data_IF_922148229489
#
_entry.id   IF_922148229489
#
_cell.length_a   1.000
_cell.length_b   1.000
_cell.length_c   1.000
_cell.angle_alpha   90.00
_cell.angle_beta   90.00
_cell.angle_gamma   90.00
#
_symmetry.space_group_name_H-M   'P 1'
#
loop_
_entity.id
_entity.type
_entity.pdbx_description
1 polymer ?
#
# COMPACT_ATOMS: atom_id res chain seq x y z
N UNK A 1 16.01 -6.34 -54.32
CA UNK A 1 15.47 -7.44 -54.16
C UNK A 1 14.92 -7.47 -52.92
N UNK A 2 13.41 -7.14 -52.57
CA UNK A 2 12.79 -7.77 -51.55
C UNK A 2 11.66 -8.87 -51.70
N UNK A 3 11.48 -9.75 -51.42
CA UNK A 3 10.34 -10.56 -50.82
C UNK A 3 8.93 -9.84 -50.14
N UNK A 4 7.88 -9.82 -51.03
CA UNK A 4 6.70 -9.53 -50.46
C UNK A 4 6.06 -10.69 -49.43
N UNK A 5 5.50 -10.67 -48.37
CA UNK A 5 4.82 -12.40 -47.67
C UNK A 5 3.54 -11.09 -47.49
N UNK A 6 2.48 -12.37 -48.55
CA UNK A 6 1.66 -12.15 -48.20
C UNK A 6 0.50 -12.33 -46.87
N UNK A 7 -0.41 -11.56 -46.13
CA UNK A 7 -0.85 -11.74 -45.24
C UNK A 7 -2.50 -12.46 -46.09
N UNK A 8 -2.34 -13.97 -45.55
CA UNK A 8 -3.95 -14.22 -46.17
C UNK A 8 -5.21 -14.20 -44.49
N UNK A 9 -6.00 -13.69 -45.18
CA UNK A 9 -7.37 -13.19 -44.19
C UNK A 9 -8.34 -14.95 -44.13
N UNK A 10 -8.04 -15.41 -42.90
CA UNK A 10 -9.49 -16.72 -43.16
C UNK A 10 -10.48 -16.27 -42.48
N UNK A 11 -12.05 -15.84 -43.05
CA UNK A 11 -12.81 -15.26 -42.89
C UNK A 11 -13.57 -16.68 -41.77
N UNK A 12 -13.92 -17.11 -40.46
CA UNK A 12 -14.61 -17.87 -40.06
C UNK A 12 -15.92 -17.22 -40.22
N UNK A 13 -16.68 -17.75 -40.78
CA UNK A 13 -18.51 -17.42 -40.42
C UNK A 13 -19.16 -18.60 -39.99
N UNK A 14 -19.74 -18.27 -38.45
CA UNK A 14 -20.39 -18.97 -37.73
C UNK A 14 -21.61 -18.52 -37.76
N UNK A 15 -22.38 -19.91 -37.83
CA UNK A 15 -24.26 -19.72 -38.59
C UNK A 15 -24.47 -19.79 -37.30
N UNK A 16 -25.68 -19.03 -36.97
CA UNK A 16 -26.93 -19.40 -35.79
C UNK A 16 -27.86 -20.39 -36.67
N UNK A 17 -27.44 -21.43 -35.73
CA UNK A 17 -29.21 -22.22 -35.49
C UNK A 17 -30.13 -22.07 -34.74
N UNK A 18 -31.07 -20.96 -34.96
CA UNK A 18 -32.25 -21.36 -33.92
C UNK A 18 -33.39 -22.59 -33.80
N UNK A 19 -33.76 -23.20 -32.67
CA UNK A 19 -34.44 -24.11 -32.27
C UNK A 19 -35.34 -23.23 -31.03
N UNK A 20 -36.61 -24.09 -31.78
CA UNK A 20 -37.81 -22.91 -30.95
C UNK A 20 -38.43 -23.96 -30.25
N UNK A 21 -39.44 -23.91 -29.25
CA UNK A 21 -40.02 -24.73 -28.35
C UNK A 21 -41.15 -26.06 -28.63
N UNK A 22 -41.03 -26.75 -27.85
CA UNK A 22 -42.93 -27.49 -27.71
C UNK A 22 -42.62 -27.52 -26.70
N UNK A 23 -43.98 -27.16 -26.56
CA UNK A 23 -44.48 -27.62 -24.75
C UNK A 23 -44.87 -28.90 -24.75
N UNK A 24 -45.61 -29.05 -23.39
CA UNK A 24 -46.61 -29.72 -22.35
C UNK A 24 -46.44 -30.46 -21.21
N UNK A 25 -46.59 -30.57 -20.38
CA UNK A 25 -47.68 -30.83 -19.38
C UNK A 25 -47.29 -30.13 -17.61
N UNK A 26 -48.35 -30.01 -17.17
CA UNK A 26 -48.43 -30.34 -15.60
C UNK A 26 -48.44 -31.34 -14.74
N UNK A 27 -48.22 -31.61 -13.97
CA UNK A 27 -48.83 -31.83 -12.64
C UNK A 27 -47.96 -32.03 -11.69
N UNK A 28 -48.79 -31.96 -10.50
CA UNK A 28 -49.21 -31.29 -9.15
C UNK A 28 -48.40 -31.81 -7.94
N UNK A 29 -48.08 -30.67 -7.41
CA UNK A 29 -48.16 -30.60 -5.84
C UNK A 29 -46.66 -31.35 -5.13
N UNK A 30 -45.98 -30.61 -4.76
CA UNK A 30 -45.49 -31.24 -2.81
C UNK A 30 -44.84 -29.68 -2.19
N UNK A 31 -45.31 -29.43 -1.16
CA UNK A 31 -45.03 -28.68 -0.44
C UNK A 31 -44.19 -28.83 0.25
N UNK A 32 -43.27 -28.74 0.55
CA UNK A 32 -42.39 -28.75 1.29
C UNK A 32 -41.22 -26.93 1.81
N UNK A 33 -41.38 -26.56 2.93
CA UNK A 33 -40.42 -25.09 3.20
C UNK A 33 -39.55 -25.09 2.52
N UNK A 34 -38.98 -24.37 1.70
CA UNK A 34 -37.72 -23.96 1.15
C UNK A 34 -37.56 -23.25 2.52
N UNK A 35 -36.47 -23.67 3.11
CA UNK A 35 -35.58 -22.64 4.05
C UNK A 35 -34.85 -21.60 3.61
N UNK A 36 -35.39 -20.19 3.80
CA UNK A 36 -34.48 -19.20 3.02
C UNK A 36 -32.73 -19.69 3.75
N UNK A 37 -31.92 -20.21 3.34
CA UNK A 37 -30.77 -19.32 3.41
C UNK A 37 -30.30 -17.83 3.87
N UNK A 38 -30.43 -17.65 4.66
CA UNK A 38 -30.42 -16.04 4.72
C UNK A 38 -28.76 -15.36 4.52
N UNK A 39 -28.40 -15.20 3.00
CA UNK A 39 -27.24 -14.79 2.90
C UNK A 39 -26.78 -13.67 3.91
N UNK A 40 -26.01 -13.38 4.28
CA UNK A 40 -25.67 -12.71 5.31
C UNK A 40 -25.08 -11.22 5.06
N UNK A 41 -25.85 -10.37 4.55
CA UNK A 41 -25.90 -8.94 4.31
C UNK A 41 -24.57 -8.77 5.24
N UNK A 42 -23.75 -8.04 4.14
CA UNK A 42 -22.42 -7.74 4.58
C UNK A 42 -22.71 -6.36 5.39
N UNK A 43 -22.38 -6.61 6.45
CA UNK A 43 -22.48 -5.48 7.53
C UNK A 43 -21.73 -4.17 6.98
N UNK A 44 -22.94 -2.86 6.76
CA UNK A 44 -21.78 -1.89 6.14
C UNK A 44 -21.58 -1.03 7.72
N UNK A 45 -20.36 -1.73 7.88
CA UNK A 45 -20.01 -0.94 8.54
C UNK A 45 -19.91 0.68 8.66
N UNK A 46 -20.63 1.55 9.17
CA UNK A 46 -20.53 3.16 9.22
C UNK A 46 -19.10 3.34 9.55
N UNK A 47 -18.75 4.71 8.61
CA UNK A 47 -17.50 4.74 8.39
C UNK A 47 -17.05 5.21 9.87
N UNK A 48 -16.26 4.81 11.08
CA UNK A 48 -16.21 4.98 12.61
C UNK A 48 -15.41 6.94 11.90
N UNK A 49 -16.16 8.08 12.77
CA UNK A 49 -15.51 9.17 12.60
C UNK A 49 -14.07 9.58 13.11
N UNK A 50 -13.55 10.55 12.22
CA UNK A 50 -12.09 10.72 12.35
C UNK A 50 -12.23 10.91 14.05
N UNK A 51 -10.56 11.12 14.56
CA UNK A 51 -10.64 11.31 15.75
C UNK A 51 -10.27 13.00 15.98
N UNK A 52 -10.34 13.33 17.25
CA UNK A 52 -9.66 14.87 17.12
C UNK A 52 -8.35 15.51 16.72
N UNK A 53 -7.41 13.87 16.26
CA UNK A 53 -6.07 14.45 16.33
C UNK A 53 -6.11 14.09 14.20
N UNK A 54 -7.30 13.25 13.64
CA UNK A 54 -7.16 13.00 12.52
C UNK A 54 -7.97 13.90 12.23
N UNK A 55 -8.84 14.91 12.88
CA UNK A 55 -9.66 16.19 12.24
C UNK A 55 -8.67 17.42 12.21
N UNK A 56 -7.65 17.27 12.98
CA UNK A 56 -6.44 18.33 13.17
C UNK A 56 -5.70 18.26 11.92
N UNK A 57 -5.76 17.12 11.21
CA UNK A 57 -4.71 16.27 10.07
C UNK A 57 -5.14 16.85 9.17
N UNK A 58 -6.55 16.77 9.16
CA UNK A 58 -7.18 17.51 7.90
C UNK A 58 -7.36 18.83 7.93
N UNK A 59 -7.55 19.57 8.86
CA UNK A 59 -7.38 20.88 8.96
C UNK A 59 -5.85 21.33 8.78
N UNK A 60 -4.64 20.71 9.02
CA UNK A 60 -3.90 20.82 8.50
C UNK A 60 -3.06 21.07 6.82
N UNK A 61 -4.20 20.72 6.22
CA UNK A 61 -4.64 20.11 4.32
C UNK A 61 -4.40 18.85 4.23
N UNK A 62 -3.56 17.85 4.99
CA UNK A 62 -3.40 16.70 4.93
C UNK A 62 -4.83 15.20 4.64
N UNK A 63 -4.82 14.94 3.61
CA UNK A 63 -5.71 13.90 2.97
C UNK A 63 -5.83 12.49 4.18
N UNK A 64 -6.84 11.69 3.76
CA UNK A 64 -7.36 10.49 4.15
C UNK A 64 -6.91 9.53 2.80
N UNK A 65 -5.99 8.62 2.80
CA UNK A 65 -5.65 7.87 1.58
C UNK A 65 -6.61 7.31 0.91
N UNK A 66 -7.75 6.56 1.73
CA UNK A 66 -8.66 5.83 1.72
C UNK A 66 -10.03 6.41 0.77
N UNK A 67 -9.72 7.69 1.27
CA UNK A 67 -10.86 8.83 0.79
C UNK A 67 -10.61 8.83 -0.88
N UNK A 68 -9.61 8.67 -1.29
CA UNK A 68 -9.27 8.35 -2.62
C UNK A 68 -9.41 7.33 -3.64
N UNK A 69 -8.83 6.27 -2.54
CA UNK A 69 -8.79 4.96 -3.19
C UNK A 69 -9.22 4.13 -1.90
N UNK A 70 -10.51 3.54 -1.88
CA UNK A 70 -10.77 2.82 -0.68
C UNK A 70 -10.07 1.21 -0.52
N UNK A 71 -9.74 0.60 -1.97
CA UNK A 71 -8.79 -0.38 -2.16
C UNK A 71 -7.65 -0.44 -1.80
N UNK A 72 -7.15 0.73 -0.94
CA UNK A 72 -5.58 0.45 -0.06
C UNK A 72 -6.02 0.22 1.07
N UNK A 73 -5.21 -0.79 1.36
CA UNK A 73 -5.24 -1.10 2.73
C UNK A 73 -4.21 -0.53 3.79
N UNK A 74 -4.54 -0.21 4.55
CA UNK A 74 -3.67 0.37 5.80
C UNK A 74 -3.51 -0.13 7.31
N UNK A 75 -2.35 -0.37 7.44
CA UNK A 75 -1.58 -1.16 9.12
C UNK A 75 -0.96 -0.28 9.16
N UNK A 76 -1.31 0.57 9.94
CA UNK A 76 -0.50 1.60 10.62
C UNK A 76 0.41 0.67 12.13
N UNK A 77 1.97 0.68 11.61
CA UNK A 77 2.44 -0.23 12.31
C UNK A 77 2.66 0.20 13.96
N UNK A 78 3.11 1.41 13.71
CA UNK A 78 3.23 2.23 15.13
C UNK A 78 1.64 2.55 16.23
N UNK A 79 0.72 1.99 15.30
CA UNK A 79 -0.55 1.83 16.19
C UNK A 79 -0.41 0.94 17.12
N UNK A 80 -0.01 -0.31 17.15
CA UNK A 80 0.20 -1.69 17.86
C UNK A 80 1.37 -1.50 18.55
N UNK A 81 1.95 -2.16 19.86
CA UNK A 81 3.04 -2.33 20.12
C UNK A 81 4.10 -3.39 19.29
N UNK A 82 3.61 -3.88 18.18
CA UNK A 82 3.96 -5.38 17.39
C UNK A 82 4.67 -4.55 16.47
N UNK A 83 6.08 -4.02 16.82
CA UNK A 83 6.92 -2.66 16.10
C UNK A 83 8.21 -2.44 17.03
N UNK A 84 9.46 -1.94 16.28
CA UNK A 84 11.00 -2.52 16.77
C UNK A 84 11.05 -1.68 18.01
N UNK A 85 9.49 -1.02 18.46
CA UNK A 85 9.95 -0.15 19.87
C UNK A 85 9.28 -0.79 20.87
N UNK A 86 8.36 -1.88 20.53
CA UNK A 86 7.62 -2.14 21.10
C UNK A 86 6.65 -1.58 22.20
N UNK A 87 6.36 -0.60 21.44
CA UNK A 87 4.95 0.70 21.95
C UNK A 87 4.39 1.06 21.38
N UNK A 88 2.75 0.97 21.40
CA UNK A 88 2.19 1.88 20.56
C UNK A 88 2.47 3.17 20.68
N UNK A 89 2.37 3.56 19.45
CA UNK A 89 3.20 5.34 19.34
C UNK A 89 2.22 6.42 18.47
N UNK A 90 1.25 5.84 18.09
CA UNK A 90 -0.17 5.94 17.41
C UNK A 90 -1.30 6.01 18.10
N UNK A 91 -1.64 6.41 18.91
CA UNK A 91 -2.67 6.27 20.27
C UNK A 91 -4.26 6.97 20.05
N UNK A 92 -4.44 7.77 18.52
CA UNK A 92 -5.20 8.28 17.84
C UNK A 92 -5.18 8.64 16.61
N UNK A 93 -4.28 7.81 15.89
CA UNK A 93 -4.02 8.33 14.38
C UNK A 93 -4.33 6.55 13.65
N UNK A 94 -5.62 6.39 13.04
CA UNK A 94 -6.08 5.41 12.35
C UNK A 94 -6.03 4.92 10.91
N UNK A 95 -5.84 6.08 10.47
CA UNK A 95 -6.13 5.89 9.16
C UNK A 95 -4.32 6.98 8.66
N UNK A 96 -4.48 6.35 7.37
CA UNK A 96 -3.24 6.96 6.21
C UNK A 96 -3.28 8.43 5.90
N UNK A 97 -2.85 9.18 7.09
CA UNK A 97 -2.91 10.82 6.04
C UNK A 97 -1.56 10.95 5.41
N UNK A 98 -1.78 11.86 4.04
CA UNK A 98 -0.30 12.52 3.75
C UNK A 98 -1.07 13.35 2.94
N UNK A 99 0.32 14.28 2.38
CA UNK A 99 -0.33 15.55 1.48
C UNK A 99 -0.72 14.81 -0.15
N UNK A 100 -1.76 15.66 -0.21
CA UNK A 100 -2.61 15.37 -1.22
C UNK A 100 -2.36 15.15 -2.56
N UNK A 101 -1.07 15.98 -2.83
CA UNK A 101 0.18 15.07 -3.90
C UNK A 101 0.20 14.02 -4.03
N UNK A 102 0.87 13.72 -2.35
CA UNK A 102 1.67 12.24 -2.45
C UNK A 102 0.14 11.24 -2.47
N UNK A 103 -0.76 11.33 -1.47
CA UNK A 103 -1.74 10.31 -1.85
C UNK A 103 -2.69 10.20 -3.25
N UNK A 104 -2.41 11.34 -3.85
CA UNK A 104 -3.20 10.84 -5.16
C UNK A 104 -1.95 9.80 -6.37
N UNK A 105 -0.56 10.16 -5.73
CA UNK A 105 0.12 8.94 -6.74
C UNK A 105 0.55 8.08 -6.11
N UNK A 106 -0.44 7.69 -4.66
CA UNK A 106 -0.67 6.47 -4.14
C UNK A 106 -2.01 5.84 -4.83
N UNK A 107 -2.81 6.28 -4.57
CA UNK A 107 -4.17 6.39 -5.31
C UNK A 107 -3.63 5.73 -7.04
N UNK A 108 -3.11 6.67 -7.90
CA UNK A 108 -2.60 6.35 -9.06
C UNK A 108 -1.80 5.21 -9.25
N UNK A 109 -0.78 4.46 -8.25
CA UNK A 109 -0.04 3.50 -8.45
C UNK A 109 -0.75 2.05 -7.95
N UNK A 110 -1.49 2.46 -7.12
CA UNK A 110 -2.97 1.51 -6.95
C UNK A 110 -3.79 0.89 -7.96
N UNK A 111 -4.09 1.80 -8.86
CA UNK A 111 -4.68 1.85 -10.10
C UNK A 111 -3.94 0.76 -11.15
N UNK A 112 -3.00 1.24 -11.07
CA UNK A 112 -1.74 0.51 -12.15
C UNK A 112 -1.53 -0.85 -11.38
N UNK A 113 -1.41 -0.72 -10.20
CA UNK A 113 -0.94 -1.75 -9.50
C UNK A 113 -2.64 -3.10 -10.04
N UNK A 114 -3.85 -2.58 -9.47
CA UNK A 114 -4.55 -3.37 -9.89
C UNK A 114 -4.93 -3.77 -11.41
N UNK A 115 -4.18 -2.96 -12.59
CA UNK A 115 -4.43 -3.44 -14.04
C UNK A 115 -3.79 -4.54 -14.50
N UNK A 116 -2.62 -4.53 -13.56
CA UNK A 116 -1.27 -5.60 -13.87
C UNK A 116 -1.66 -6.82 -12.77
N UNK A 117 -2.03 -6.82 -11.74
CA UNK A 117 -2.26 -7.68 -10.92
C UNK A 117 -3.43 -7.53 -9.42
N UNK A 118 -4.63 -7.97 -10.15
CA UNK A 118 -6.38 -7.39 -9.68
C UNK A 118 -6.15 -8.13 -8.21
N UNK A 119 -5.19 -9.29 -8.23
CA UNK A 119 -4.99 -10.25 -6.54
C UNK A 119 -4.45 -9.20 -5.32
N UNK A 120 -3.45 -8.31 -6.40
CA UNK A 120 -2.82 -7.63 -5.08
C UNK A 120 -3.54 -6.19 -5.00
N UNK A 121 -3.33 -5.64 -4.00
CA UNK A 121 -3.48 -3.80 -2.78
C UNK A 121 -2.28 -3.64 -2.64
N UNK A 122 -2.40 -2.24 -2.36
CA UNK A 122 -0.69 -1.70 -1.67
C UNK A 122 -1.15 -1.56 -0.05
N UNK A 123 -0.48 -1.86 0.85
CA UNK A 123 -1.03 -1.28 1.54
C UNK A 123 -0.44 -0.85 2.49
N UNK A 124 -0.17 0.21 3.44
CA UNK A 124 0.20 1.66 3.72
C UNK A 124 0.96 0.77 5.36
N UNK A 125 2.17 1.07 5.59
CA UNK A 125 2.73 0.52 6.85
C UNK A 125 3.10 1.61 7.95
N UNK A 126 3.42 3.27 7.79
CA UNK A 126 3.37 4.14 7.66
C UNK A 126 3.04 5.81 6.58
N UNK A 127 2.52 6.47 7.76
CA UNK A 127 2.00 7.68 6.47
C UNK A 127 2.76 9.22 7.77
N UNK A 128 2.07 10.13 7.78
CA UNK A 128 2.18 10.93 8.52
C UNK A 128 2.52 10.64 9.75
N UNK A 129 3.85 11.02 10.70
CA UNK A 129 4.23 11.04 11.97
C UNK A 129 4.54 12.22 12.35
N UNK A 130 4.03 12.20 13.34
CA UNK A 130 4.05 14.01 14.18
C UNK A 130 4.97 13.75 14.85
N UNK A 131 5.83 15.22 14.72
CA UNK A 131 7.54 15.50 15.09
C UNK A 131 7.26 15.06 17.34
N UNK A 132 5.74 14.76 17.58
CA UNK A 132 6.48 14.52 19.02
C UNK A 132 6.27 12.52 18.89
N UNK A 133 5.83 12.47 18.26
CA UNK A 133 5.78 10.84 17.83
C UNK A 133 7.22 10.17 17.59
N UNK A 134 7.76 11.66 16.15
CA UNK A 134 9.20 11.22 16.26
C UNK A 134 10.23 11.62 17.45
N UNK A 135 10.05 12.31 18.10
CA UNK A 135 10.53 12.47 19.21
C UNK A 135 10.51 11.51 20.20
N UNK A 136 9.44 10.86 20.51
CA UNK A 136 9.13 9.44 21.66
C UNK A 136 9.97 8.38 21.22
N UNK A 137 10.27 8.14 19.57
CA UNK A 137 10.63 7.37 18.97
C UNK A 137 11.78 7.07 19.00
N UNK A 138 13.01 8.78 18.52
CA UNK A 138 13.59 8.75 18.63
C UNK A 138 14.56 8.44 20.39
N UNK A 139 13.96 8.81 20.91
CA UNK A 139 14.62 8.93 22.87
C UNK A 139 14.63 7.48 22.91
N UNK A 140 13.74 6.66 22.57
CA UNK A 140 14.04 4.45 22.73
C UNK A 140 15.31 3.97 22.20
N UNK A 141 15.74 4.43 21.20
CA UNK A 141 17.04 4.48 20.54
C UNK A 141 18.03 4.91 20.69
N UNK A 142 17.96 6.06 21.25
CA UNK A 142 19.38 7.25 21.91
C UNK A 142 20.08 5.94 22.56
N UNK A 143 21.16 6.05 22.17
CA UNK A 143 22.58 5.67 22.91
C UNK A 143 22.73 4.15 22.93
N UNK A 144 21.41 3.68 22.20
CA UNK A 144 22.05 1.74 21.01
C UNK A 144 22.21 2.27 20.03
N UNK A 145 22.65 1.01 19.63
CA UNK A 145 23.00 0.97 18.00
C UNK A 145 22.15 1.07 16.65
N UNK A 146 20.91 1.04 17.40
CA UNK A 146 19.54 1.38 16.69
C UNK A 146 19.19 3.14 16.28
N UNK A 147 20.28 3.72 16.64
CA UNK A 147 20.11 5.35 16.62
C UNK A 147 20.58 5.99 15.81
N UNK A 148 21.26 4.78 14.45
CA UNK A 148 21.84 5.19 13.19
C UNK A 148 20.56 5.22 12.13
N UNK A 149 19.42 4.15 12.29
CA UNK A 149 18.35 3.86 11.53
C UNK A 149 16.99 4.91 11.63
N UNK A 150 17.08 5.61 12.89
CA UNK A 150 16.01 6.57 13.31
C UNK A 150 16.43 7.65 13.47
N UNK A 151 15.61 8.84 12.20
CA UNK A 151 15.57 9.63 12.12
C UNK A 151 15.88 10.66 13.59
N UNK A 152 17.03 11.26 13.71
CA UNK A 152 17.39 12.13 15.03
C UNK A 152 16.33 13.33 14.90
N UNK A 153 15.41 13.89 15.18
CA UNK A 153 14.74 15.11 15.11
C UNK A 153 15.45 16.28 15.03
N UNK A 154 16.86 16.37 16.26
CA UNK A 154 17.68 17.43 16.61
C UNK A 154 18.09 17.94 15.25
N UNK A 155 18.54 17.09 14.51
CA UNK A 155 18.90 17.26 12.69
C UNK A 155 17.77 17.92 12.26
N UNK A 156 16.75 18.13 12.66
CA UNK A 156 15.35 18.39 11.17
C UNK A 156 14.52 17.46 11.11
N UNK A 157 12.95 18.28 11.20
CA UNK A 157 12.17 16.76 10.53
C UNK A 157 12.97 15.76 9.15
N UNK A 158 12.28 14.94 9.58
CA UNK A 158 12.44 13.97 8.44
C UNK A 158 11.01 14.03 7.39
N UNK A 159 10.93 13.46 6.31
CA UNK A 159 9.71 13.32 5.26
C UNK A 159 8.53 13.18 5.63
N UNK A 160 8.39 11.80 6.80
CA UNK A 160 7.27 11.68 7.29
C UNK A 160 6.87 12.56 8.37
N UNK A 161 7.37 13.57 9.01
CA UNK A 161 6.70 14.35 9.62
C UNK A 161 6.70 15.90 9.24
N UNK A 162 6.10 15.95 7.10
CA UNK A 162 5.53 16.91 6.72
C UNK A 162 4.37 15.86 5.58
N UNK A 163 4.26 14.62 5.92
CA UNK A 163 3.14 13.81 5.21
C UNK A 163 3.62 13.21 3.76
N UNK A 164 5.12 13.65 3.55
CA UNK A 164 5.83 14.13 2.50
C UNK A 164 6.60 12.57 2.13
N UNK A 165 6.10 11.72 2.89
CA UNK A 165 6.95 9.95 2.93
C UNK A 165 5.81 9.29 3.48
N UNK A 166 6.16 7.83 2.73
CA UNK A 166 5.27 6.80 3.19
C UNK A 166 5.89 5.52 2.94
N UNK A 167 5.68 4.65 3.88
CA UNK A 167 6.02 3.22 4.19
C UNK A 167 4.76 2.32 3.84
N UNK A 168 5.67 1.58 2.58
CA UNK A 168 4.35 0.89 1.56
C UNK A 168 4.58 0.05 1.39
N UNK A 169 4.11 -1.39 1.35
CA UNK A 169 4.26 -2.68 1.34
C UNK A 169 3.09 -3.67 -0.14
N UNK A 170 3.15 -4.45 -0.68
CA UNK A 170 2.18 -5.08 -1.37
C UNK A 170 1.44 -6.46 -0.26
N UNK A 171 0.46 -6.18 -0.49
CA UNK A 171 -0.49 -7.81 0.27
C UNK A 171 -1.32 -8.07 -0.94
N UNK A 172 -2.17 -9.03 -0.64
CA UNK A 172 -3.26 -9.55 -1.44
C UNK A 172 -4.49 -8.97 -0.92
N UNK A 173 -5.71 -9.08 -1.60
CA UNK A 173 -7.15 -8.42 -1.35
C UNK A 173 -7.75 -8.92 0.29
N UNK A 174 -7.27 -10.31 0.75
CA UNK A 174 -7.41 -10.98 1.88
C UNK A 174 -6.81 -9.91 3.13
N UNK A 175 -5.53 -8.75 2.75
CA UNK A 175 -4.83 -8.45 3.27
C UNK A 175 -3.38 -9.41 4.06
N UNK A 176 -3.32 -10.46 3.67
CA UNK A 176 -1.69 -11.16 3.58
C UNK A 176 -0.73 -10.20 2.80
N UNK A 177 0.34 -10.39 3.99
CA UNK A 177 1.18 -9.33 2.92
C UNK A 177 1.84 -10.14 1.93
N UNK A 178 2.86 -9.66 0.90
CA UNK A 178 4.10 -10.31 0.32
C UNK A 178 4.96 -10.22 1.07
N UNK A 179 5.86 -11.83 0.68
CA UNK A 179 7.41 -11.90 1.46
C UNK A 179 8.28 -10.75 0.33
N UNK A 180 9.00 -10.02 1.36
CA UNK A 180 9.66 -9.04 0.79
C UNK A 180 11.29 -9.01 1.24
N UNK A 181 11.74 -9.97 1.47
CA UNK A 181 12.91 -11.04 2.13
C UNK A 181 13.68 -10.02 3.54
N UNK A 182 13.11 -8.78 3.97
CA UNK A 182 13.19 -8.60 5.24
C UNK A 182 11.52 -7.81 5.46
N UNK A 183 11.42 -7.78 7.39
CA UNK A 183 10.39 -7.19 7.60
C UNK A 183 10.33 -6.15 7.48
N UNK A 184 9.22 -5.16 7.88
CA UNK A 184 9.37 -3.60 7.93
C UNK A 184 10.33 -3.23 9.08
N UNK A 185 10.90 -2.27 8.78
CA UNK A 185 11.99 -1.66 10.34
C UNK A 185 13.15 -3.19 10.05
N UNK A 186 13.69 -3.61 8.81
CA UNK A 186 14.61 -4.54 9.62
C UNK A 186 15.72 -3.91 9.74
N UNK A 187 16.61 -3.80 10.72
CA UNK A 187 17.90 -2.65 11.16
C UNK A 187 19.27 -3.78 10.34
N UNK A 188 19.11 -4.06 9.06
CA UNK A 188 20.41 -5.13 8.31
C UNK A 188 20.55 -4.50 6.60
N UNK A 189 21.31 -5.01 6.23
CA UNK A 189 21.70 -4.73 4.51
C UNK A 189 20.12 -6.09 3.82
N UNK A 190 19.22 -6.61 4.23
CA UNK A 190 18.36 -6.67 3.61
C UNK A 190 17.67 -5.92 3.05
N UNK A 191 17.12 -4.90 4.43
CA UNK A 191 16.40 -3.88 3.58
C UNK A 191 16.87 -2.86 2.65
N UNK A 192 18.09 -2.91 2.20
CA UNK A 192 18.83 -2.18 1.37
C UNK A 192 18.35 -2.41 -0.39
N UNK A 193 18.23 -1.18 -1.24
CA UNK A 193 17.45 -2.07 -2.16
C UNK A 193 19.02 -1.78 -3.74
N UNK A 194 19.98 -1.20 -2.88
CA UNK A 194 21.20 -1.30 -3.85
C UNK A 194 22.23 -2.24 -4.15
N UNK A 195 21.79 -3.27 -3.09
CA UNK A 195 22.82 -4.77 -3.35
C UNK A 195 21.47 -5.54 -3.57
N UNK A 196 20.22 -5.29 -3.87
CA UNK A 196 19.60 -6.31 -4.08
C UNK A 196 19.71 -7.68 -4.92
N UNK A 197 20.89 -7.54 -5.77
CA UNK A 197 20.64 -8.53 -6.62
C UNK A 197 21.99 -9.50 -6.11
N UNK A 198 22.73 -9.41 -4.94
CA UNK A 198 23.67 -9.85 -4.17
C UNK A 198 23.09 -10.25 -3.23
N UNK A 199 22.24 -9.91 -2.67
CA UNK A 199 21.31 -10.59 -1.91
C UNK A 199 20.90 -11.67 -2.17
N UNK A 200 20.09 -11.50 -3.72
CA UNK A 200 19.34 -12.75 -4.30
C UNK A 200 20.33 -13.65 -5.10
N UNK A 201 21.66 -13.57 -5.21
CA UNK A 201 22.91 -14.34 -5.73
C UNK A 201 22.97 -15.08 -4.71
N UNK A 202 23.71 -14.62 -3.35
CA UNK A 202 24.05 -15.19 -2.13
C UNK A 202 22.47 -16.12 -1.61
N UNK A 203 21.23 -16.03 -1.92
CA UNK A 203 20.03 -16.71 -1.35
C UNK A 203 19.74 -15.86 -0.17
N UNK A 204 20.06 -15.13 0.15
CA UNK A 204 19.53 -13.92 1.08
C UNK A 204 18.35 -13.47 1.25
N UNK A 205 17.93 -13.48 0.30
CA UNK A 205 16.55 -13.16 -0.36
C UNK A 205 16.15 -14.35 -1.48
N UNK A 206 14.89 -14.64 -1.70
CA UNK A 206 14.43 -15.21 -3.01
C UNK A 206 14.02 -14.70 -4.13
N UNK A 207 13.89 -15.54 -5.23
CA UNK A 207 13.77 -14.76 -6.60
C UNK A 207 12.10 -14.38 -6.28
N UNK A 208 11.12 -14.84 -5.66
CA UNK A 208 9.65 -14.19 -5.49
C UNK A 208 9.80 -12.86 -4.50
N UNK A 209 10.52 -12.94 -3.67
CA UNK A 209 11.03 -11.65 -2.40
C UNK A 209 11.67 -10.04 -3.87
N UNK A 210 12.76 -11.20 -4.36
CA UNK A 210 13.33 -9.90 -5.42
C UNK A 210 12.25 -9.54 -6.22
N UNK A 211 11.43 -10.10 -6.92
CA UNK A 211 10.52 -9.76 -7.85
C UNK A 211 9.52 -8.59 -6.81
N UNK A 212 9.02 -9.27 -6.22
CA UNK A 212 8.17 -8.44 -5.18
C UNK A 212 8.50 -6.74 -4.95
N UNK A 213 9.74 -6.96 -4.03
CA UNK A 213 10.55 -5.59 -4.36
C UNK A 213 10.29 -4.52 -5.71
N UNK A 214 10.82 -5.30 -6.61
CA UNK A 214 10.99 -4.37 -8.21
C UNK A 214 9.90 -4.13 -8.65
N UNK A 215 8.92 -4.82 -8.61
CA UNK A 215 6.93 -4.36 -8.75
C UNK A 215 6.42 -3.88 -7.94
N UNK A 216 7.03 -3.24 -6.59
CA UNK A 216 6.39 -2.25 -5.94
C UNK A 216 7.37 -1.02 -6.21
N UNK A 217 8.47 -1.04 -6.09
CA UNK A 217 9.76 0.21 -6.62
C UNK A 217 9.00 0.81 -7.99
N UNK A 218 9.24 -0.53 -9.14
CA UNK A 218 8.24 0.10 -9.92
C UNK A 218 7.35 0.97 -10.29
N UNK A 219 5.99 0.62 -9.94
CA UNK A 219 4.82 1.46 -9.41
C UNK A 219 5.11 2.61 -8.68
N UNK A 220 6.10 2.90 -7.84
CA UNK A 220 6.20 4.27 -6.75
C UNK A 220 6.97 5.23 -8.10
N UNK A 221 7.91 4.48 -8.39
CA UNK A 221 8.77 4.91 -10.04
C UNK A 221 8.30 5.51 -10.60
N UNK A 222 7.26 4.78 -11.51
CA UNK A 222 6.35 5.53 -12.73
C UNK A 222 5.39 6.79 -12.06
N UNK A 223 4.93 6.47 -10.73
CA UNK A 223 4.76 7.53 -10.20
C UNK A 223 5.52 9.19 -9.74
N UNK A 224 6.83 8.80 -10.03
CA UNK A 224 7.61 9.87 -10.02
C UNK A 224 7.78 9.91 -8.68
N UNK A 225 8.04 9.21 -7.60
CA UNK A 225 8.35 9.08 -6.26
C UNK A 225 9.37 8.29 -5.89
N UNK A 226 10.51 9.20 -5.24
CA UNK A 226 11.97 8.94 -4.96
C UNK A 226 12.56 7.84 -3.92
N UNK A 227 13.22 6.56 -3.82
CA UNK A 227 13.23 5.67 -3.51
C UNK A 227 14.08 6.06 -2.05
N UNK A 228 14.54 5.26 -0.75
CA UNK A 228 15.35 5.30 -0.30
C UNK A 228 16.12 3.99 0.26
N UNK A 229 17.61 4.31 -0.18
CA UNK A 229 18.81 3.41 -0.21
C UNK A 229 18.48 1.99 0.45
N UNK A 230 18.45 2.22 1.86
CA UNK A 230 18.62 1.38 3.54
C UNK A 230 17.18 0.92 3.56
N UNK A 231 15.98 1.19 2.82
CA UNK A 231 14.58 0.68 2.96
C UNK A 231 13.76 0.41 1.85
N UNK A 232 13.85 -0.80 1.67
CA UNK A 232 12.70 -0.87 0.63
C UNK A 232 11.35 -0.71 0.13
N UNK A 233 10.89 -0.33 1.53
CA UNK A 233 9.22 0.36 1.84
C UNK A 233 9.46 1.83 2.05
N UNK A 234 10.35 2.46 1.50
CA UNK A 234 10.21 3.68 1.89
C UNK A 234 10.31 4.70 1.36
N UNK A 235 9.41 5.59 0.43
CA UNK A 235 8.90 6.63 -0.71
C UNK A 235 8.75 7.72 -0.31
N UNK A 236 9.66 8.62 -1.03
CA UNK A 236 9.44 10.02 -0.74
C UNK A 236 8.34 10.58 -1.76
N UNK A 237 7.59 12.13 -1.71
CA UNK A 237 7.37 12.61 -2.95
C UNK A 237 8.21 13.83 -3.19
N UNK A 238 9.06 14.40 -2.22
CA UNK A 238 10.57 15.49 -2.65
C UNK A 238 11.67 15.52 -2.02
N UNK A 239 12.43 16.12 -2.02
CA UNK A 239 13.54 15.96 -1.09
C UNK A 239 13.58 16.65 0.45
N UNK A 240 13.76 16.13 1.09
CA UNK A 240 14.95 16.74 2.83
C UNK A 240 14.21 18.61 2.43
N UNK A 241 15.54 18.92 1.69
CA UNK A 241 16.06 19.97 1.40
C UNK A 241 14.50 21.26 0.90
N UNK A 242 14.07 20.30 -0.03
CA UNK A 242 12.42 21.25 -0.62
C UNK A 242 11.36 21.00 0.25
N UNK A 243 11.28 19.90 1.20
CA UNK A 243 10.45 20.08 2.21
C UNK A 243 10.64 20.89 3.37
N UNK A 244 11.94 20.97 3.86
CA UNK A 244 11.78 22.40 4.81
C UNK A 244 12.19 23.69 4.21
N UNK A 245 12.16 24.14 3.13
CA UNK A 245 11.72 25.20 2.34
C UNK A 245 10.72 25.46 2.40
N UNK A 246 9.34 24.47 1.91
CA UNK A 246 8.14 24.71 1.20
C UNK A 246 7.33 24.46 2.21
N UNK A 247 7.47 23.40 3.47
CA UNK A 247 6.42 22.93 4.13
C UNK A 247 6.50 23.18 5.48
N UNK A 248 5.64 22.82 6.34
CA UNK A 248 5.39 22.94 7.57
C UNK A 248 5.76 21.51 8.17
N UNK A 249 6.10 21.14 9.74
CA UNK A 249 6.32 19.62 9.95
C UNK A 249 4.65 20.21 10.98
N UNK A 250 3.89 18.52 10.96
CA UNK A 250 2.98 18.44 11.86
C UNK A 250 3.94 17.99 13.70
N UNK A 251 3.11 18.78 14.03
CA UNK A 251 3.39 19.20 15.14
C UNK A 251 2.34 19.04 16.40
N UNK A 252 1.94 18.10 17.21
CA UNK A 252 0.45 17.77 17.75
C UNK A 252 1.05 17.07 18.94
#
# INVERSE_FOLDING_TARGET
MRPYILFIIVLFLVGCRHVSPSGTHCDTADSSPVQEDSVPIASHTTPQPYTPTECMLLSLGLVDVQQLDSSIQVHLVYSTPDNFTGKTLYTDIHRAFLLPQLAQKIAAAQKELQCIRPDLTLMILDAVRPLSVQRSMFSLVQGTPLNIYVSNPRNGPGLHNYGAAVDITLADTAGNLLPMGSDFDHFGPESHIDNEYELLSSGRITQQEYDNRRLLRRLMRSQGLITFRSEWWHFNLMSRTRAQQTLKPVDL
#
